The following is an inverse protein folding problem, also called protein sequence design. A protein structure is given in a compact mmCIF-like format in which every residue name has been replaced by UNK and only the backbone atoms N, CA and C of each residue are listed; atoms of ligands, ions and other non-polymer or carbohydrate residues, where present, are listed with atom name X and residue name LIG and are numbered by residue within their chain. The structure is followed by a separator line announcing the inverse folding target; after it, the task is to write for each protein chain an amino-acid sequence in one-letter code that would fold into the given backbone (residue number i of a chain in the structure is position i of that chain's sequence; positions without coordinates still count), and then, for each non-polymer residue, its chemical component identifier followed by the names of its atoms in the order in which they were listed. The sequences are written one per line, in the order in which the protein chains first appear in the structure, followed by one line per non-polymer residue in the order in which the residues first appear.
data_IF_623907402791
#
_entry.id   IF_623907402791
#
_cell.length_a   1.000
_cell.length_b   1.000
_cell.length_c   1.000
_cell.angle_alpha   90.00
_cell.angle_beta   90.00
_cell.angle_gamma   90.00
#
_symmetry.space_group_name_H-M   'P 1'
#
loop_
_entity.id
_entity.type
_entity.pdbx_description
1 polymer ?
#
# COMPACT_ATOMS: atom_id res chain seq x y z
N UNK A 1 -14.94 18.72 9.30
CA UNK A 1 -13.47 19.12 8.40
C UNK A 1 -14.37 19.39 7.55
N UNK A 2 -14.19 20.57 6.40
CA UNK A 2 -14.91 21.56 5.54
C UNK A 2 -13.80 20.55 4.37
N UNK A 3 -14.29 19.88 3.24
CA UNK A 3 -13.67 19.38 2.51
C UNK A 3 -13.66 20.16 1.02
N UNK A 4 -12.36 20.28 0.59
CA UNK A 4 -12.50 20.28 -0.72
C UNK A 4 -11.90 19.57 -1.86
N UNK A 5 -12.77 18.63 -2.46
CA UNK A 5 -12.10 17.96 -3.59
C UNK A 5 -11.36 18.37 -4.78
N UNK A 6 -10.58 17.93 -5.28
CA UNK A 6 -10.28 19.20 -6.88
C UNK A 6 -9.72 17.44 -7.16
N UNK A 7 -9.81 17.74 -8.33
CA UNK A 7 -8.96 16.99 -10.01
C UNK A 7 -8.80 17.73 -11.06
N UNK A 8 -7.86 17.33 -11.59
CA UNK A 8 -6.59 18.05 -12.96
C UNK A 8 -7.10 17.36 -14.16
N UNK A 9 -7.19 17.69 -15.13
CA UNK A 9 -7.30 17.16 -16.55
C UNK A 9 -6.06 17.95 -17.08
N UNK A 10 -4.95 16.82 -16.95
CA UNK A 10 -3.31 17.30 -17.42
C UNK A 10 -3.24 16.56 -19.23
N UNK A 11 -2.89 17.63 -20.52
CA UNK A 11 -2.30 16.82 -21.26
C UNK A 11 -1.25 16.21 -21.32
N UNK A 12 -0.97 15.31 -21.51
CA UNK A 12 0.48 14.22 -21.73
C UNK A 12 1.38 14.62 -22.14
N UNK A 13 1.29 15.61 -23.17
CA UNK A 13 2.61 16.37 -23.64
C UNK A 13 2.77 17.68 -23.39
N UNK A 14 1.70 18.11 -23.35
CA UNK A 14 1.95 19.68 -22.82
C UNK A 14 2.40 19.77 -21.21
N UNK A 15 1.89 18.87 -20.49
CA UNK A 15 1.47 18.79 -19.08
C UNK A 15 0.73 20.02 -18.10
N UNK A 16 0.26 20.80 -19.33
CA UNK A 16 -0.62 21.98 -19.00
C UNK A 16 -2.12 21.50 -18.77
N UNK A 17 -2.66 21.59 -17.65
CA UNK A 17 -3.70 21.71 -17.00
C UNK A 17 -4.88 22.35 -18.16
N UNK A 18 -5.82 21.07 -18.65
CA UNK A 18 -6.42 21.74 -19.97
C UNK A 18 -8.16 21.77 -19.28
N UNK A 19 -8.36 20.91 -18.32
CA UNK A 19 -9.40 21.57 -17.45
C UNK A 19 -9.37 21.22 -15.92
N UNK A 20 -10.20 21.22 -15.42
CA UNK A 20 -10.06 21.74 -13.75
C UNK A 20 -11.77 21.37 -12.93
N UNK A 21 -11.85 21.02 -11.75
CA UNK A 21 -12.74 21.06 -11.24
C UNK A 21 -12.56 20.88 -10.01
N UNK A 22 -13.17 21.46 -8.84
CA UNK A 22 -13.28 21.14 -7.69
C UNK A 22 -14.72 21.29 -6.87
N UNK A 23 -15.21 20.29 -6.10
CA UNK A 23 -16.44 19.68 -5.17
C UNK A 23 -15.95 20.08 -3.86
N UNK A 24 -17.04 21.41 -3.42
CA UNK A 24 -16.80 21.24 -1.65
C UNK A 24 -18.09 20.20 -0.62
N UNK A 25 -17.80 19.80 -0.09
CA UNK A 25 -18.67 19.03 1.10
C UNK A 25 -19.87 19.39 0.96
N UNK A 26 -20.54 20.20 0.75
CA UNK A 26 -21.66 20.65 0.56
C UNK A 26 -22.81 20.33 -0.80
N UNK A 27 -21.41 20.00 -1.57
CA UNK A 27 -21.75 19.76 -3.01
C UNK A 27 -21.86 20.48 -4.41
N UNK A 28 -21.40 21.66 -3.97
CA UNK A 28 -21.24 23.11 -4.80
C UNK A 28 -20.10 22.72 -5.65
N UNK A 29 -20.12 22.85 -7.06
CA UNK A 29 -18.85 22.59 -7.53
C UNK A 29 -18.48 24.07 -8.64
N UNK A 30 -16.94 24.22 -8.78
CA UNK A 30 -16.59 24.62 -9.76
C UNK A 30 -15.95 23.71 -10.96
N UNK A 31 -16.18 24.08 -12.33
CA UNK A 31 -15.79 23.12 -13.09
C UNK A 31 -15.25 24.19 -14.32
N UNK A 32 -14.20 23.64 -15.03
CA UNK A 32 -13.45 25.00 -16.11
C UNK A 32 -12.97 23.64 -17.20
N UNK A 33 -13.44 23.92 -18.28
CA UNK A 33 -12.75 23.12 -19.68
C UNK A 33 -12.56 23.54 -20.79
N UNK A 34 -11.35 22.84 -21.21
CA UNK A 34 -10.75 23.56 -22.57
C UNK A 34 -9.96 24.77 -22.60
N UNK A 35 -9.41 24.69 -21.29
CA UNK A 35 -8.36 25.98 -20.96
C UNK A 35 -7.43 26.08 -22.19
N UNK A 36 -6.97 27.45 -22.75
CA UNK A 36 -6.51 28.23 -22.97
C UNK A 36 -5.62 28.68 -21.87
N UNK A 37 -4.31 29.08 -22.43
CA UNK A 37 -3.47 29.95 -21.17
C UNK A 37 -3.97 30.68 -20.44
N UNK A 38 -4.77 31.81 -21.07
CA UNK A 38 -5.35 32.93 -20.31
C UNK A 38 -6.44 32.71 -19.38
N UNK A 39 -6.91 31.78 -20.28
CA UNK A 39 -8.56 30.98 -19.22
C UNK A 39 -7.93 29.86 -17.96
N UNK A 40 -6.72 29.63 -18.26
CA UNK A 40 -5.75 28.76 -17.14
C UNK A 40 -5.56 30.13 -15.92
N UNK A 41 -4.83 30.90 -16.14
CA UNK A 41 -5.06 31.57 -15.08
C UNK A 41 -6.31 32.30 -14.34
N UNK A 42 -7.53 32.29 -15.34
CA UNK A 42 -8.42 32.80 -14.72
C UNK A 42 -9.68 31.89 -13.90
N UNK A 43 -9.02 30.60 -14.50
CA UNK A 43 -9.57 29.52 -13.37
C UNK A 43 -8.56 29.13 -12.50
N UNK A 44 -7.58 29.03 -12.15
CA UNK A 44 -6.79 29.21 -10.71
C UNK A 44 -6.96 29.78 -10.01
N UNK A 45 -7.29 31.30 -10.55
CA UNK A 45 -8.07 32.19 -9.49
C UNK A 45 -9.41 32.18 -9.26
N UNK A 46 -10.06 31.84 -9.65
CA UNK A 46 -11.33 31.26 -9.47
C UNK A 46 -11.28 30.02 -8.57
N UNK A 47 -10.55 28.95 -8.43
CA UNK A 47 -10.40 28.06 -7.77
C UNK A 47 -9.41 28.05 -6.76
N UNK A 48 -9.12 29.24 -6.38
CA UNK A 48 -8.36 29.66 -5.41
C UNK A 48 -9.25 30.24 -4.09
N UNK A 49 -10.21 31.32 -4.95
CA UNK A 49 -11.05 31.67 -4.15
C UNK A 49 -11.99 30.91 -4.05
N UNK A 50 -12.58 29.93 -4.45
CA UNK A 50 -13.70 28.73 -4.50
C UNK A 50 -13.36 28.00 -3.28
N UNK A 51 -11.68 27.77 -2.99
CA UNK A 51 -11.01 27.52 -1.77
C UNK A 51 -11.54 27.99 -0.37
N UNK A 52 -11.33 29.03 -0.48
CA UNK A 52 -11.77 30.00 0.62
C UNK A 52 -12.46 29.45 1.75
N UNK A 53 -13.60 28.90 1.75
CA UNK A 53 -14.03 27.92 3.15
C UNK A 53 -13.29 27.12 3.68
N UNK A 54 -13.00 26.10 2.50
CA UNK A 54 -12.43 24.91 3.14
C UNK A 54 -11.41 24.55 4.29
N UNK A 55 -11.28 23.29 4.93
CA UNK A 55 -10.36 23.41 5.90
C UNK A 55 -9.16 23.07 5.27
N UNK A 56 -9.60 21.47 4.75
CA UNK A 56 -8.60 20.36 4.20
C UNK A 56 -9.04 20.81 2.31
N UNK A 57 -7.76 20.54 1.97
CA UNK A 57 -8.12 19.83 0.30
C UNK A 57 -8.14 18.47 0.18
N UNK A 58 -8.41 17.72 -0.83
CA UNK A 58 -9.29 16.14 -0.50
C UNK A 58 -8.46 15.92 -2.45
N UNK A 59 -8.12 15.13 -2.66
CA UNK A 59 -8.56 14.38 -4.09
C UNK A 59 -8.10 12.80 -3.89
N UNK A 60 -7.98 11.86 -5.03
CA UNK A 60 -7.22 10.89 -5.64
C UNK A 60 -6.33 11.19 -6.55
N UNK A 61 -4.84 10.71 -5.84
CA UNK A 61 -3.44 10.97 -6.40
C UNK A 61 -3.33 12.81 -6.30
N UNK A 62 -4.33 13.31 -5.16
CA UNK A 62 -3.87 14.61 -5.33
C UNK A 62 -2.40 15.08 -4.92
N UNK A 63 -1.64 14.47 -4.39
CA UNK A 63 -0.28 15.30 -3.34
C UNK A 63 0.44 14.52 -4.82
N UNK A 64 1.00 13.45 -5.41
CA UNK A 64 1.89 13.33 -6.29
C UNK A 64 0.95 13.43 -7.53
N UNK A 65 0.29 13.83 -7.93
CA UNK A 65 -0.69 14.58 -9.39
C UNK A 65 -0.74 15.95 -9.27
N UNK A 66 -2.02 16.06 -8.61
CA UNK A 66 -2.49 17.35 -9.07
C UNK A 66 -1.96 18.61 -8.03
N UNK A 67 -1.46 18.64 -7.30
CA UNK A 67 -0.65 19.60 -6.46
C UNK A 67 0.55 20.08 -6.96
N UNK A 68 1.78 19.30 -7.59
CA UNK A 68 2.75 19.54 -8.23
C UNK A 68 2.02 20.18 -9.37
N UNK A 69 1.42 20.15 -10.12
CA UNK A 69 0.85 20.45 -11.46
C UNK A 69 0.08 22.16 -10.67
N UNK A 70 -0.73 22.30 -10.07
CA UNK A 70 -1.27 23.46 -9.41
C UNK A 70 0.15 24.27 -9.37
N UNK A 71 1.04 24.23 -8.64
CA UNK A 71 2.22 24.23 -8.24
C UNK A 71 3.43 25.21 -9.50
N UNK A 72 3.28 24.32 -10.00
CA UNK A 72 4.44 24.49 -11.52
C UNK A 72 3.08 25.79 -12.32
N UNK A 73 1.58 25.64 -12.58
CA UNK A 73 0.78 26.87 -13.10
C UNK A 73 0.66 27.70 -12.54
N UNK A 74 1.08 28.10 -10.84
CA UNK A 74 0.89 29.14 -10.10
C UNK A 74 0.77 29.15 -8.80
N UNK A 75 2.19 29.22 -8.62
CA UNK A 75 2.85 29.12 -6.92
C UNK A 75 2.18 29.87 -5.65
N UNK A 76 1.61 30.92 -5.98
CA UNK A 76 1.06 31.98 -5.20
C UNK A 76 0.09 31.52 -4.72
N UNK A 77 -0.70 30.74 -4.90
CA UNK A 77 -2.42 30.17 -4.78
C UNK A 77 -2.39 30.16 -3.26
N UNK A 78 -3.46 30.36 -2.78
CA UNK A 78 -3.25 30.56 -1.46
C UNK A 78 -3.92 28.89 -0.86
N UNK A 79 -4.51 28.34 -1.49
CA UNK A 79 -4.89 26.73 -2.05
C UNK A 79 -3.94 25.83 -1.19
N UNK A 80 -2.49 25.94 -2.07
CA UNK A 80 -1.38 25.30 -2.09
C UNK A 80 -0.52 25.27 -0.62
N UNK A 81 -1.12 26.46 0.11
CA UNK A 81 -0.74 26.33 1.53
C UNK A 81 -1.41 25.24 2.56
N UNK A 82 -2.58 24.77 1.96
CA UNK A 82 -3.95 24.03 2.97
C UNK A 82 -3.58 22.89 3.15
N UNK A 83 -3.54 22.32 4.14
CA UNK A 83 -3.31 20.83 4.46
C UNK A 83 -4.08 19.96 3.40
N UNK A 84 -3.45 18.77 3.02
CA UNK A 84 -3.89 17.63 2.16
C UNK A 84 -4.28 16.38 2.19
N UNK A 85 -5.42 15.77 1.88
CA UNK A 85 -5.60 14.90 2.02
C UNK A 85 -5.69 13.81 0.63
N UNK A 86 -4.96 12.80 0.47
CA UNK A 86 -5.25 11.76 -0.61
C UNK A 86 -5.66 10.44 -0.22
N UNK A 87 -6.91 9.98 -0.93
CA UNK A 87 -7.63 9.13 -1.00
C UNK A 87 -6.69 7.96 -1.50
N UNK A 88 -6.18 8.25 -2.89
CA UNK A 88 -5.41 7.08 -2.78
C UNK A 88 -4.15 6.60 -2.06
N UNK A 89 -3.26 7.39 -1.29
CA UNK A 89 -2.37 7.35 -0.15
C UNK A 89 -3.44 6.46 1.13
N UNK A 90 -4.60 6.62 1.33
CA UNK A 90 -5.72 6.35 2.12
C UNK A 90 -5.88 5.03 2.08
N UNK A 91 -6.60 5.00 0.93
CA UNK A 91 -7.09 3.56 0.59
C UNK A 91 -6.40 2.35 0.95
N UNK A 92 -4.94 1.95 0.49
CA UNK A 92 -4.71 0.59 1.31
C UNK A 92 -4.67 0.65 2.73
N UNK A 93 -4.92 1.36 3.41
CA UNK A 93 -4.81 1.42 5.07
C UNK A 93 -6.27 1.18 5.17
N UNK A 94 -7.10 1.65 4.57
CA UNK A 94 -9.01 1.66 4.62
C UNK A 94 -9.39 -0.43 4.07
N UNK A 95 -9.04 -0.63 3.13
CA UNK A 95 -8.76 -1.16 2.42
C UNK A 95 -7.69 -2.31 1.57
N UNK A 96 -6.96 -3.32 2.76
CA UNK A 96 -6.27 -3.62 2.69
C UNK A 96 -6.20 -4.80 1.87
N UNK A 97 -7.61 -5.71 1.75
CA UNK A 97 -7.85 -6.46 0.86
C UNK A 97 -8.02 -6.75 -0.37
N UNK A 98 -7.98 -4.91 -1.09
CA UNK A 98 -8.22 -4.62 -2.33
C UNK A 98 -7.22 -4.93 -3.08
N UNK A 99 -6.47 -5.48 -3.88
CA UNK A 99 -5.40 -5.44 -4.82
C UNK A 99 -5.16 -3.73 -6.10
N UNK A 100 -6.27 -3.44 -5.79
CA UNK A 100 -6.54 -2.30 -6.87
C UNK A 100 -7.47 -1.19 -6.08
N UNK A 101 -6.72 0.22 -6.22
CA UNK A 101 -6.99 1.54 -5.19
C UNK A 101 -7.34 2.44 -5.93
N UNK A 102 -7.53 2.00 -7.47
CA UNK A 102 -7.79 2.73 -8.49
C UNK A 102 -9.51 3.46 -8.51
N UNK A 103 -9.79 4.59 -8.62
CA UNK A 103 -11.06 5.35 -8.67
C UNK A 103 -12.46 4.35 -9.36
N UNK A 104 -13.21 3.62 -8.39
CA UNK A 104 -13.93 2.94 -9.69
C UNK A 104 -15.33 4.00 -10.30
N UNK A 105 -14.69 4.10 -11.72
CA UNK A 105 -15.81 4.95 -12.62
C UNK A 105 -16.66 4.13 -13.05
N UNK A 106 -18.02 3.76 -12.33
CA UNK A 106 -19.21 2.76 -12.88
C UNK A 106 -19.47 3.58 -13.95
N UNK A 107 -19.97 4.95 -14.06
CA UNK A 107 -20.04 5.41 -15.61
C UNK A 107 -19.47 5.07 -16.84
N UNK A 108 -18.26 4.52 -16.46
CA UNK A 108 -17.03 3.64 -17.61
C UNK A 108 -17.76 2.29 -17.88
N UNK A 109 -18.51 1.60 -17.07
CA UNK A 109 -18.54 0.64 -17.16
C UNK A 109 -19.15 -0.59 -18.45
N UNK A 110 -20.01 0.80 -19.17
CA UNK A 110 -21.11 0.34 -20.04
C UNK A 110 -20.25 -0.05 -21.52
N UNK A 111 -19.52 0.67 -22.27
CA UNK A 111 -19.72 0.52 -23.21
C UNK A 111 -17.71 0.69 -23.77
N UNK A 112 -17.78 -0.80 -24.68
CA UNK A 112 -16.11 -0.78 -25.34
C UNK A 112 -16.19 0.71 -26.16
N UNK A 113 -15.94 1.66 -25.80
CA UNK A 113 -15.49 2.93 -27.06
C UNK A 113 -14.43 3.39 -26.01
N UNK A 114 -13.73 3.90 -27.20
CA UNK A 114 -12.04 3.69 -27.12
C UNK A 114 -11.75 5.27 -26.32
N UNK A 115 -12.49 6.11 -26.25
CA UNK A 115 -12.15 7.41 -26.07
C UNK A 115 -13.59 8.31 -25.04
N UNK A 116 -13.70 7.49 -23.84
CA UNK A 116 -14.84 8.31 -22.94
C UNK A 116 -14.02 9.90 -22.48
N UNK A 117 -14.70 10.81 -22.43
CA UNK A 117 -13.71 11.82 -22.20
C UNK A 117 -13.70 11.88 -20.81
N UNK A 118 -12.54 12.00 -19.90
CA UNK A 118 -12.37 12.42 -18.19
C UNK A 118 -13.41 13.39 -17.89
N UNK A 119 -14.00 13.21 -16.88
CA UNK A 119 -15.44 14.42 -16.54
C UNK A 119 -14.34 14.53 -14.88
N UNK A 120 -13.96 15.59 -14.85
CA UNK A 120 -12.93 16.06 -13.57
C UNK A 120 -14.25 16.43 -12.36
N UNK A 121 -15.20 16.96 -12.90
CA UNK A 121 -16.25 17.07 -11.63
C UNK A 121 -16.37 15.87 -10.86
N UNK A 122 -16.99 14.90 -11.59
CA UNK A 122 -17.40 13.64 -11.78
C UNK A 122 -16.25 13.20 -10.78
N UNK A 123 -14.91 13.04 -10.55
CA UNK A 123 -13.89 12.58 -10.08
C UNK A 123 -13.75 13.11 -8.86
N UNK A 124 -13.76 14.15 -8.45
CA UNK A 124 -13.64 15.02 -7.41
C UNK A 124 -14.88 14.63 -6.52
N UNK A 125 -16.06 14.48 -7.10
CA UNK A 125 -17.01 13.76 -6.43
C UNK A 125 -17.51 12.66 -5.69
N UNK A 126 -16.28 12.09 -6.95
CA UNK A 126 -16.18 10.46 -6.32
C UNK A 126 -14.96 10.23 -5.55
N UNK A 127 -13.84 10.66 -4.96
CA UNK A 127 -13.08 11.18 -4.08
C UNK A 127 -13.85 11.78 -2.77
N UNK A 128 -14.85 12.43 -2.64
CA UNK A 128 -15.54 12.74 -1.61
C UNK A 128 -16.23 11.75 -1.31
N UNK A 129 -16.97 10.92 -2.07
CA UNK A 129 -18.02 9.69 -1.29
C UNK A 129 -16.29 8.57 -0.79
N UNK A 130 -15.38 8.13 -1.82
CA UNK A 130 -14.74 7.37 -1.03
C UNK A 130 -13.87 7.61 0.07
N UNK A 131 -13.59 9.20 0.10
CA UNK A 131 -13.20 9.43 1.74
C UNK A 131 -14.10 9.28 2.51
N UNK A 132 -15.29 9.11 2.69
CA UNK A 132 -16.51 8.79 3.70
C UNK A 132 -16.27 7.32 3.87
N UNK A 133 -16.05 6.60 2.58
CA UNK A 133 -15.80 4.93 2.77
C UNK A 133 -15.15 4.63 3.85
N UNK A 134 -13.67 5.77 3.21
CA UNK A 134 -12.46 5.14 3.77
C UNK A 134 -12.31 5.52 5.21
N UNK A 135 -12.83 6.96 5.69
CA UNK A 135 -12.78 7.30 6.97
C UNK A 135 -13.77 6.12 8.14
N UNK A 136 -15.18 5.45 6.91
CA UNK A 136 -15.60 5.00 7.76
C UNK A 136 -15.10 3.36 8.22
N UNK A 137 -14.12 2.58 7.07
CA UNK A 137 -13.47 1.87 7.28
C UNK A 137 -12.37 1.87 7.87
N UNK A 138 -11.52 2.98 8.07
CA UNK A 138 -10.40 2.83 9.35
C UNK A 138 -11.21 2.82 10.59
N UNK A 139 -12.13 3.74 10.78
CA UNK A 139 -13.02 4.01 12.23
C UNK A 139 -13.24 2.17 12.51
N UNK A 140 -13.22 1.42 11.70
CA UNK A 140 -13.38 0.30 12.07
C UNK A 140 -12.10 -0.74 12.57
N UNK A 141 -10.89 -0.06 12.08
CA UNK A 141 -9.83 -0.58 12.39
C UNK A 141 -9.51 -0.63 14.10
N UNK A 142 -8.49 -2.10 14.26
CA UNK A 142 -8.02 -2.02 15.78
C UNK A 142 -7.21 -1.08 16.06
N UNK A 143 -7.18 -1.17 17.16
CA UNK A 143 -6.63 -0.05 18.18
C UNK A 143 -5.47 0.32 17.68
N UNK A 144 -4.36 -0.53 17.96
CA UNK A 144 -3.07 -0.44 17.61
C UNK A 144 -2.49 0.15 15.96
N UNK A 145 -3.48 -1.01 15.17
CA UNK A 145 -3.52 -0.07 13.79
C UNK A 145 -3.73 1.17 13.94
N UNK A 146 -4.85 1.82 13.98
CA UNK A 146 -4.81 3.58 14.29
C UNK A 146 -3.92 4.01 15.14
N UNK A 147 -3.49 3.60 16.23
CA UNK A 147 -2.62 4.11 16.80
C UNK A 147 -1.15 4.32 15.98
N UNK A 148 -0.44 2.61 15.19
CA UNK A 148 0.62 2.88 14.54
C UNK A 148 0.42 3.51 13.53
N UNK A 149 -1.19 3.83 12.53
CA UNK A 149 -1.06 4.53 11.09
C UNK A 149 -0.95 6.09 11.78
N UNK A 150 -1.75 7.06 12.90
CA UNK A 150 -1.81 8.25 13.25
C UNK A 150 -0.41 8.31 13.57
N UNK A 151 0.66 7.64 14.09
CA UNK A 151 2.33 8.25 14.46
C UNK A 151 2.78 7.78 13.27
N UNK A 152 2.65 6.96 12.16
CA UNK A 152 3.07 6.37 11.05
C UNK A 152 3.30 7.83 9.76
N UNK A 153 1.96 8.39 10.08
CA UNK A 153 1.62 9.00 8.95
C UNK A 153 1.29 10.96 8.96
N UNK A 154 1.69 11.15 10.42
CA UNK A 154 1.17 12.50 10.31
C UNK A 154 2.19 13.21 10.65
N UNK A 155 3.80 13.12 10.43
CA UNK A 155 5.22 13.62 11.12
C UNK A 155 5.71 14.89 10.30
N UNK A 156 5.56 15.88 10.12
CA UNK A 156 6.18 16.86 9.87
C UNK A 156 4.09 17.91 9.05
N UNK A 157 4.72 19.18 8.94
CA UNK A 157 3.49 20.10 8.89
C UNK A 157 2.81 19.25 7.04
N UNK A 158 3.42 19.28 6.54
CA UNK A 158 2.64 19.07 4.80
C UNK A 158 1.47 17.32 5.56
N UNK A 159 1.82 17.12 6.31
CA UNK A 159 0.89 15.98 6.83
C UNK A 159 -0.53 16.29 8.04
N UNK A 160 -0.28 17.44 8.63
CA UNK A 160 -1.46 17.91 9.20
C UNK A 160 -3.00 17.59 8.88
N UNK A 161 -3.26 17.38 7.52
CA UNK A 161 -4.18 16.67 7.59
C UNK A 161 -5.13 15.03 7.91
N UNK A 162 -3.60 14.77 7.97
CA UNK A 162 -3.74 13.44 8.03
C UNK A 162 -3.34 12.93 10.12
N UNK A 163 -3.23 13.91 10.34
CA UNK A 163 -2.68 14.10 11.75
C UNK A 163 -4.38 13.89 11.90
N UNK A 164 -5.27 15.26 12.02
CA UNK A 164 -6.65 15.30 12.21
C UNK A 164 -7.76 14.42 11.84
N UNK A 165 -7.10 14.00 10.69
CA UNK A 165 -8.29 12.87 10.74
C UNK A 165 -7.82 11.71 11.53
N UNK A 166 -6.56 11.05 11.43
CA UNK A 166 -6.17 10.23 12.92
C UNK A 166 -7.07 10.75 14.32
N UNK A 167 -6.53 11.70 14.44
CA UNK A 167 -7.13 12.64 15.67
C UNK A 167 -8.72 12.36 15.77
N UNK A 168 -9.16 12.63 14.85
CA UNK A 168 -11.08 12.50 14.42
C UNK A 168 -11.08 11.01 15.13
N UNK A 169 -10.63 10.17 14.41
CA UNK A 169 -11.07 8.62 14.12
C UNK A 169 -10.33 7.99 15.62
N UNK A 170 -9.42 8.57 16.76
CA UNK A 170 -9.08 7.98 17.99
C UNK A 170 -9.82 9.16 18.99
N UNK A 171 -10.09 9.90 18.91
CA UNK A 171 -10.92 10.95 20.03
C UNK A 171 -9.30 10.86 20.59
N UNK A 172 -7.92 11.24 20.49
CA UNK A 172 -7.06 11.45 21.21
C UNK A 172 -6.30 12.12 19.93
N UNK A 173 -5.23 12.68 20.92
CA UNK A 173 -4.19 13.32 20.41
C UNK A 173 -2.69 12.32 19.76
N UNK A 174 -1.66 12.62 18.73
CA UNK A 174 -0.55 12.08 18.37
C UNK A 174 -0.15 11.09 19.22
N UNK A 175 0.03 9.80 19.22
CA UNK A 175 0.47 8.93 20.46
C UNK A 175 2.11 9.32 20.65
N UNK A 176 2.40 9.14 21.78
CA UNK A 176 4.09 9.37 22.13
C UNK A 176 4.38 7.63 21.19
N UNK A 177 6.08 8.94 20.99
CA UNK A 177 7.00 7.79 20.64
C UNK A 177 6.99 5.90 20.90
N UNK A 178 7.15 5.99 22.26
CA UNK A 178 6.94 4.61 23.12
C UNK A 178 5.83 3.97 23.00
N UNK A 179 4.13 4.71 22.89
CA UNK A 179 3.02 3.66 22.51
C UNK A 179 3.22 3.39 21.46
N UNK A 180 3.19 4.20 20.37
CA UNK A 180 3.41 3.76 19.13
C UNK A 180 4.35 2.64 18.29
N UNK A 181 5.72 2.68 19.44
CA UNK A 181 6.53 1.57 19.14
C UNK A 181 6.22 0.14 19.66
N UNK A 182 5.26 0.47 20.63
CA UNK A 182 4.45 -0.90 21.33
C UNK A 182 3.31 -1.11 21.01
N UNK A 183 2.48 -0.56 20.34
CA UNK A 183 1.27 -1.14 19.22
C UNK A 183 2.04 -1.46 18.11
N UNK A 184 3.21 -1.09 17.42
CA UNK A 184 4.06 -1.30 16.41
C UNK A 184 4.49 -3.00 16.84
N UNK A 185 4.91 -3.41 17.67
CA UNK A 185 5.75 -4.53 18.29
C UNK A 185 4.53 -5.43 18.31
N UNK A 186 2.93 -5.35 18.97
CA UNK A 186 1.90 -6.20 19.11
C UNK A 186 1.54 -6.51 17.88
N UNK A 187 1.40 -5.52 16.71
CA UNK A 187 1.04 -5.98 15.32
C UNK A 187 1.89 -6.86 14.51
N UNK A 188 3.30 -6.57 14.80
CA UNK A 188 4.09 -8.12 14.24
C UNK A 188 4.44 -8.91 14.81
N UNK A 189 4.05 -8.96 16.36
CA UNK A 189 4.03 -10.13 17.15
C UNK A 189 3.21 -11.34 16.43
N UNK A 190 4.07 -12.74 16.03
CA UNK A 190 3.37 -13.82 15.62
C UNK A 190 3.36 -13.60 13.93
N UNK A 191 3.27 -12.66 13.70
CA UNK A 191 3.58 -12.32 12.04
C UNK A 191 4.39 -11.85 11.28
N UNK A 192 5.49 -11.98 11.78
CA UNK A 192 7.12 -11.03 11.19
C UNK A 192 7.70 -12.26 12.05
N UNK A 193 9.65 -12.21 11.30
CA UNK A 193 10.24 -12.51 12.05
C UNK A 193 10.25 -11.16 13.75
N UNK A 194 10.84 -11.87 14.99
CA UNK A 194 10.92 -11.53 15.76
C UNK A 194 12.00 -10.51 15.96
N UNK A 195 13.26 -11.03 15.60
CA UNK A 195 14.50 -10.53 15.50
C UNK A 195 14.58 -8.99 14.48
N UNK A 196 13.95 -9.14 13.18
CA UNK A 196 13.76 -8.01 12.64
C UNK A 196 12.82 -7.13 12.72
N UNK A 197 11.29 -7.43 13.42
CA UNK A 197 11.08 -7.07 13.40
C UNK A 197 11.07 -5.80 15.04
N UNK A 198 12.35 -6.68 16.00
CA UNK A 198 12.72 -5.19 16.88
C UNK A 198 13.18 -4.53 16.28
N UNK A 199 13.95 -5.18 15.51
CA UNK A 199 14.98 -4.14 14.85
C UNK A 199 13.90 -2.47 13.93
N UNK A 200 12.72 -2.95 13.16
CA UNK A 200 12.00 -2.55 12.41
C UNK A 200 11.14 -1.47 13.35
N UNK A 201 10.82 -1.84 14.87
CA UNK A 201 10.20 -0.76 15.82
C UNK A 201 11.10 0.10 16.24
N UNK A 202 12.77 -0.17 16.50
CA UNK A 202 13.55 0.54 16.83
C UNK A 202 13.69 1.12 15.88
N UNK A 203 13.94 1.27 14.89
CA UNK A 203 14.11 2.17 13.76
C UNK A 203 12.65 3.08 13.07
N UNK A 204 12.00 2.81 13.82
CA UNK A 204 10.51 3.33 13.20
C UNK A 204 10.06 4.65 12.91
N UNK A 205 9.69 5.19 12.29
CA UNK A 205 9.67 6.88 12.46
C UNK A 205 9.20 7.57 11.26
N UNK A 206 10.19 7.22 10.31
CA UNK A 206 10.63 7.76 8.82
C UNK A 206 11.42 7.13 8.13
N UNK A 207 10.91 7.10 6.78
CA UNK A 207 9.98 7.44 6.34
C UNK A 207 8.77 6.22 7.21
N UNK A 208 7.55 7.03 7.29
CA UNK A 208 6.61 6.32 8.21
C UNK A 208 5.72 5.90 7.07
N UNK A 209 4.89 6.09 6.04
CA UNK A 209 4.45 5.49 5.18
C UNK A 209 4.68 4.41 4.67
N UNK A 210 5.23 3.95 4.49
CA UNK A 210 5.92 2.76 3.65
C UNK A 210 5.64 1.44 4.96
N UNK A 211 6.50 1.81 5.87
CA UNK A 211 5.89 0.93 7.52
C UNK A 211 4.42 0.70 7.82
N UNK A 212 3.65 1.66 7.24
CA UNK A 212 2.01 2.02 7.49
C UNK A 212 1.31 1.04 6.59
N UNK A 213 2.11 1.28 5.04
CA UNK A 213 0.95 0.12 4.36
C UNK A 213 1.89 -1.20 5.06
N UNK A 214 3.35 -1.67 4.78
CA UNK A 214 3.21 -3.44 5.57
C UNK A 214 2.26 -3.48 6.54
N UNK A 215 2.06 -2.39 7.81
CA UNK A 215 0.84 -3.04 8.55
C UNK A 215 -0.57 -3.09 8.26
N UNK A 216 -0.48 -2.34 6.93
CA UNK A 216 -1.62 -2.78 6.61
C UNK A 216 -1.95 -4.25 5.55
N UNK A 217 -1.26 -4.22 4.88
CA UNK A 217 -0.84 -5.96 4.38
C UNK A 217 -1.02 -7.11 5.53
N UNK A 218 0.05 -6.80 6.48
CA UNK A 218 0.16 -7.52 7.52
C UNK A 218 -1.42 -8.02 8.61
N UNK A 219 -2.00 -6.98 8.27
CA UNK A 219 -3.41 -7.17 9.17
C UNK A 219 -4.31 -7.98 8.27
N UNK A 220 -4.22 -8.24 7.31
CA UNK A 220 -5.05 -9.29 6.23
C UNK A 220 -3.84 -10.39 5.39
N UNK A 221 -2.62 -10.32 5.70
CA UNK A 221 -1.90 -11.37 5.51
C UNK A 221 -2.31 -12.60 5.53
N UNK A 222 -1.96 -13.86 4.54
CA UNK A 222 -2.21 -15.36 4.34
C UNK A 222 -3.48 -15.45 3.42
N UNK A 223 -4.49 -13.76 2.74
CA UNK A 223 -5.64 -13.82 2.23
C UNK A 223 -5.13 -13.77 0.67
N UNK A 224 -5.99 -13.31 0.42
CA UNK A 224 -5.60 -12.77 -1.34
C UNK A 224 -5.30 -11.41 -1.44
N UNK A 225 -4.56 -10.90 -0.80
CA UNK A 225 -4.02 -9.68 -0.51
C UNK A 225 -2.65 -9.72 -0.74
N UNK A 226 -2.17 -8.70 -2.17
CA UNK A 226 -0.97 -8.17 -2.50
C UNK A 226 -0.68 -6.51 -2.34
N UNK A 227 0.31 -6.39 -1.74
CA UNK A 227 0.53 -5.04 -1.74
C UNK A 227 0.77 -4.22 -3.41
N UNK A 228 -0.07 -3.03 -3.26
CA UNK A 228 -0.54 -2.17 -4.13
C UNK A 228 0.53 -2.62 -5.06
N UNK A 229 0.77 -2.56 -6.54
CA UNK A 229 1.74 -2.25 -7.60
C UNK A 229 2.11 -1.05 -7.36
N UNK A 230 1.45 0.14 -7.50
CA UNK A 230 1.27 1.71 -7.34
C UNK A 230 2.16 2.07 -5.71
N UNK A 231 1.50 1.37 -4.59
CA UNK A 231 2.67 1.50 -3.57
C UNK A 231 4.01 1.02 -3.32
N UNK A 232 4.62 -0.31 -4.44
CA UNK A 232 5.65 -0.67 -4.71
C UNK A 232 6.33 0.13 -5.26
N UNK A 233 6.31 0.76 -6.19
CA UNK A 233 6.71 1.66 -7.28
C UNK A 233 7.17 3.28 -6.38
N UNK A 234 5.91 3.99 -5.60
CA UNK A 234 6.23 4.75 -5.22
C UNK A 234 7.02 4.89 -3.31
N UNK A 235 7.05 3.81 -2.80
CA UNK A 235 7.55 3.76 -1.58
C UNK A 235 7.97 2.12 -1.84
N UNK A 236 9.09 2.20 -2.46
CA UNK A 236 9.82 1.26 -2.41
C UNK A 236 10.52 0.52 -1.38
N UNK A 237 10.69 0.74 -0.36
CA UNK A 237 10.93 0.81 0.94
C UNK A 237 9.90 -0.11 1.74
N UNK A 238 8.89 0.01 1.36
CA UNK A 238 7.46 -0.95 1.74
C UNK A 238 7.44 -2.37 1.39
N UNK A 239 8.15 -2.56 0.45
CA UNK A 239 8.81 -3.97 -0.30
C UNK A 239 9.70 -4.35 0.21
N UNK A 240 10.91 -3.76 0.79
CA UNK A 240 11.90 -3.98 1.50
C UNK A 240 11.50 -4.80 2.98
N UNK A 241 10.94 -3.33 3.55
CA UNK A 241 10.21 -3.76 4.85
C UNK A 241 9.75 -5.14 5.00
N UNK A 242 8.96 -5.59 4.02
CA UNK A 242 7.68 -6.74 3.88
C UNK A 242 8.77 -7.60 3.94
N UNK A 243 9.53 -7.73 2.86
CA UNK A 243 10.72 -8.68 2.69
C UNK A 243 11.61 -8.92 3.97
N UNK A 244 12.15 -8.03 4.58
CA UNK A 244 13.37 -8.16 5.81
C UNK A 244 12.22 -8.25 7.01
N UNK A 245 11.23 -8.36 6.72
CA UNK A 245 10.04 -8.50 8.31
C UNK A 245 9.69 -9.95 8.06
N UNK A 246 9.28 -10.73 6.26
CA UNK A 246 8.74 -12.25 6.17
C UNK A 246 9.79 -12.96 5.38
N UNK A 247 10.47 -12.93 4.60
CA UNK A 247 11.45 -13.13 3.69
C UNK A 247 12.98 -13.62 3.73
N UNK A 248 13.67 -13.38 5.06
CA UNK A 248 14.53 -13.06 5.65
C UNK A 248 14.91 -13.76 6.94
N UNK A 249 15.34 -14.85 7.03
CA UNK A 249 14.79 -15.76 8.29
C UNK A 249 16.23 -15.20 9.06
N UNK A 250 15.95 -15.16 10.11
CA UNK A 250 16.82 -14.70 11.40
C UNK A 250 17.32 -15.98 11.72
N UNK A 251 18.32 -15.98 12.81
CA UNK A 251 19.20 -17.15 13.55
C UNK A 251 18.71 -17.34 14.69
N UNK A 252 17.62 -16.90 15.79
CA UNK A 252 17.08 -16.58 16.93
C UNK A 252 16.39 -17.86 17.03
N UNK A 253 16.90 -18.72 17.78
CA UNK A 253 16.39 -19.96 18.03
C UNK A 253 14.83 -20.40 18.86
N UNK A 254 14.35 -19.30 18.94
CA UNK A 254 13.24 -18.72 19.84
C UNK A 254 12.63 -18.10 19.29
N UNK A 255 13.29 -17.96 17.66
CA UNK A 255 11.57 -16.73 16.64
C UNK A 255 10.93 -18.02 16.14
N UNK A 256 9.61 -18.03 16.69
CA UNK A 256 8.58 -19.11 16.34
C UNK A 256 8.10 -18.64 14.48
N UNK A 257 8.17 -17.64 14.15
CA UNK A 257 7.43 -17.21 12.99
C UNK A 257 8.71 -17.73 12.00
N UNK A 258 9.94 -18.06 11.77
CA UNK A 258 10.94 -17.81 11.29
C UNK A 258 11.01 -19.37 10.93
N UNK A 259 11.15 -20.27 13.07
CA UNK A 259 10.93 -21.52 12.86
C UNK A 259 10.06 -22.10 12.23
N UNK A 260 8.66 -21.43 11.93
CA UNK A 260 7.39 -21.91 11.11
C UNK A 260 7.81 -22.11 9.41
N UNK A 261 7.65 -20.54 9.14
CA UNK A 261 7.55 -19.94 7.77
C UNK A 261 8.73 -20.27 7.08
N UNK A 262 10.06 -20.57 7.58
CA UNK A 262 11.21 -20.96 6.52
C UNK A 262 11.85 -22.56 6.88
N UNK A 263 10.86 -23.12 7.53
CA UNK A 263 11.16 -24.62 7.50
C UNK A 263 10.56 -25.40 6.41
N UNK A 264 11.02 -25.81 5.95
CA UNK A 264 10.68 -26.57 4.57
C UNK A 264 9.72 -27.94 4.76
N UNK A 265 9.58 -28.03 5.91
CA UNK A 265 8.95 -29.87 6.21
C UNK A 265 7.43 -28.90 6.88
N UNK A 266 8.00 -27.85 7.48
CA UNK A 266 6.40 -26.93 7.69
C UNK A 266 5.71 -26.41 6.78
N UNK A 267 6.22 -25.95 5.40
CA UNK A 267 5.75 -25.59 4.51
C UNK A 267 5.07 -26.83 3.70
N UNK A 268 5.79 -28.28 3.62
CA UNK A 268 5.22 -29.14 3.25
C UNK A 268 3.98 -29.42 3.28
N UNK A 269 4.25 -30.27 4.63
CA UNK A 269 3.10 -30.24 5.79
C UNK A 269 1.79 -29.09 5.65
N UNK A 270 1.64 -27.97 5.29
CA UNK A 270 0.55 -26.70 4.86
C UNK A 270 0.16 -26.62 3.95
N UNK A 271 0.69 -26.86 2.95
CA UNK A 271 0.62 -27.06 1.64
C UNK A 271 -0.10 -28.41 1.21
N UNK A 272 0.59 -29.39 1.68
CA UNK A 272 0.44 -30.53 0.54
C UNK A 272 0.03 -32.22 1.55
N UNK A 273 -0.17 -31.75 3.34
CA UNK A 273 -0.10 -32.35 3.97
C UNK A 273 0.71 -34.03 4.33
N UNK A 274 1.91 -33.75 3.52
CA UNK A 274 3.14 -34.67 3.99
C UNK A 274 3.66 -34.54 5.15
N UNK A 275 4.30 -35.58 5.74
CA UNK A 275 5.28 -35.43 6.96
C UNK A 275 6.43 -34.84 6.62
N UNK A 276 7.27 -35.51 5.64
CA UNK A 276 8.57 -35.32 4.85
C UNK A 276 8.69 -35.42 3.28
N UNK A 277 10.14 -34.99 2.72
CA UNK A 277 9.93 -35.19 1.61
C UNK A 277 10.67 -36.58 1.55
N UNK A 278 10.81 -37.09 -0.21
CA UNK A 278 10.90 -38.41 -0.13
C UNK A 278 12.43 -38.42 -0.17
N UNK A 279 12.71 -39.40 0.72
CA UNK A 279 13.97 -40.09 1.28
C UNK A 279 14.74 -40.07 -0.37
N UNK A 280 14.70 -41.16 -1.47
CA UNK A 280 15.00 -40.93 -2.56
C UNK A 280 14.62 -40.53 -3.69
N UNK A 281 15.39 -39.56 -4.86
CA UNK A 281 17.06 -39.56 -5.03
C UNK A 281 17.72 -38.58 -3.49
N UNK A 282 18.66 -39.60 -2.47
CA UNK A 282 19.42 -39.03 -1.71
C UNK A 282 20.96 -38.32 -2.32
N UNK A 283 21.14 -37.06 -1.76
CA UNK A 283 22.37 -36.41 -1.99
C UNK A 283 23.65 -37.16 -1.47
N UNK A 284 24.66 -36.82 -2.41
CA UNK A 284 26.15 -37.71 -1.99
C UNK A 284 26.31 -37.71 -0.47
N UNK A 285 26.22 -37.37 0.23
CA UNK A 285 25.96 -37.28 1.53
C UNK A 285 25.13 -37.36 2.22
N UNK A 286 23.99 -38.28 1.88
CA UNK A 286 22.89 -38.46 2.54
C UNK A 286 21.40 -37.76 2.66
N UNK A 287 20.43 -37.78 2.68
CA UNK A 287 19.43 -36.97 3.12
C UNK A 287 18.67 -37.15 1.22
N UNK A 288 17.41 -36.37 1.70
CA UNK A 288 16.52 -35.97 0.67
C UNK A 288 17.05 -35.33 -0.19
N UNK A 289 17.22 -35.22 -1.75
CA UNK A 289 17.78 -34.31 -2.74
C UNK A 289 16.59 -33.32 -2.83
N UNK A 290 15.33 -33.85 -2.64
CA UNK A 290 13.91 -33.03 -3.07
C UNK A 290 14.12 -31.62 -1.81
N UNK A 291 14.38 -32.26 -0.25
CA UNK A 291 14.56 -31.27 0.49
C UNK A 291 15.32 -30.45 0.37
N UNK A 292 16.45 -30.57 0.21
CA UNK A 292 18.20 -29.74 0.17
C UNK A 292 17.55 -28.70 -1.26
N UNK A 293 16.87 -29.31 -2.47
CA UNK A 293 16.54 -28.53 -3.35
C UNK A 293 15.41 -27.11 -3.14
N UNK A 294 14.82 -27.67 -1.96
CA UNK A 294 13.12 -26.60 -1.50
C UNK A 294 13.84 -25.92 -0.25
N UNK A 295 15.12 -26.17 0.16
CA UNK A 295 15.59 -25.25 1.30
C UNK A 295 16.51 -24.41 0.30
N UNK A 296 17.69 -25.15 -0.42
CA UNK A 296 18.07 -23.97 -1.58
C UNK A 296 17.17 -22.33 -1.81
N UNK A 297 16.24 -23.50 -2.44
CA UNK A 297 15.17 -22.22 -3.21
C UNK A 297 14.28 -21.38 -1.98
N UNK A 298 14.18 -21.59 -1.01
CA UNK A 298 13.30 -21.32 -0.06
C UNK A 298 14.60 -20.27 0.50
N UNK A 299 15.58 -19.94 0.63
CA UNK A 299 16.94 -19.70 0.63
C UNK A 299 17.41 -18.90 -0.28
N UNK A 300 16.69 -18.43 -0.91
CA UNK A 300 16.32 -17.70 -2.06
C UNK A 300 18.07 -18.17 -3.16
N UNK A 301 18.64 -19.26 -2.83
CA UNK A 301 19.77 -19.74 -3.79
C UNK A 301 19.43 -20.05 -4.97
N UNK A 302 20.26 -20.23 -6.22
CA UNK A 302 19.96 -20.68 -7.44
C UNK A 302 20.42 -22.06 -7.22
N UNK A 303 19.20 -23.01 -7.81
CA UNK A 303 19.10 -24.52 -7.79
C UNK A 303 19.22 -25.35 -9.60
N UNK A 304 20.43 -25.84 -9.56
CA UNK A 304 20.07 -27.22 -10.63
C UNK A 304 20.06 -28.42 -10.28
N UNK A 305 18.62 -28.90 -10.31
CA UNK A 305 18.23 -29.96 -9.38
C UNK A 305 17.92 -31.18 -10.40
N UNK A 306 18.94 -32.46 -10.76
CA UNK A 306 18.86 -33.18 -11.97
C UNK A 306 17.90 -34.41 -11.27
N UNK A 307 17.08 -34.51 -11.03
CA UNK A 307 15.74 -35.68 -10.43
C UNK A 307 15.49 -36.27 -11.52
N UNK A 308 14.87 -37.46 -11.50
CA UNK A 308 14.77 -38.97 -12.32
C UNK A 308 12.64 -38.49 -12.38
N UNK A 309 12.14 -38.78 -13.73
CA UNK A 309 10.79 -38.77 -13.72
C UNK A 309 10.21 -39.39 -12.47
N UNK A 310 9.14 -39.00 -11.83
CA UNK A 310 8.18 -39.51 -10.77
C UNK A 310 9.02 -39.44 -9.38
N UNK A 311 10.26 -38.91 -9.29
CA UNK A 311 10.98 -38.30 -8.10
C UNK A 311 9.77 -37.16 -7.11
N UNK A 312 9.35 -36.61 -8.08
CA UNK A 312 8.66 -35.55 -7.24
C UNK A 312 9.13 -34.14 -7.40
N UNK A 313 9.53 -33.87 -8.46
CA UNK A 313 10.46 -32.89 -9.40
C UNK A 313 9.16 -31.40 -8.91
N UNK A 314 8.08 -31.64 -9.03
CA UNK A 314 6.72 -30.81 -9.06
C UNK A 314 6.90 -29.97 -7.87
N UNK A 315 7.42 -30.43 -6.65
CA UNK A 315 7.11 -29.88 -5.15
C UNK A 315 8.41 -29.33 -5.26
N UNK A 316 9.67 -29.67 -5.49
CA UNK A 316 10.94 -28.70 -5.54
C UNK A 316 10.64 -26.94 -6.21
N UNK A 317 9.48 -26.69 -6.59
CA UNK A 317 9.07 -25.76 -7.33
C UNK A 317 8.34 -25.07 -6.83
N UNK A 318 6.98 -25.91 -5.96
CA UNK A 318 5.72 -25.65 -5.86
C UNK A 318 5.97 -25.17 -4.15
N UNK A 319 6.76 -25.80 -3.58
CA UNK A 319 6.79 -25.65 -1.50
C UNK A 319 7.67 -24.04 -1.88
N UNK A 320 8.84 -24.22 -2.88
CA UNK A 320 8.51 -22.58 -2.56
C UNK A 320 8.35 -21.37 -2.92
N UNK A 321 7.24 -21.84 -4.02
CA UNK A 321 6.58 -20.67 -4.38
C UNK A 321 5.43 -20.13 -3.47
N UNK A 322 5.16 -20.94 -3.10
CA UNK A 322 3.67 -21.10 -2.06
C UNK A 322 4.23 -20.49 -0.78
N UNK A 323 5.46 -21.24 -0.31
CA UNK A 323 6.18 -20.40 1.28
C UNK A 323 6.36 -18.58 0.49
N UNK A 324 6.92 -18.43 -0.62
CA UNK A 324 7.01 -17.35 -1.11
C UNK A 324 5.67 -16.34 -0.98
N UNK A 325 4.94 -16.93 -1.66
CA UNK A 325 3.66 -16.05 -1.86
C UNK A 325 3.10 -16.41 -0.24
N UNK A 326 3.31 -17.17 0.65
CA UNK A 326 2.49 -16.60 2.08
C UNK A 326 3.20 -15.84 2.77
N UNK A 327 4.70 -15.69 2.52
CA UNK A 327 5.56 -14.54 3.06
C UNK A 327 4.99 -13.10 2.52
N UNK A 328 5.06 -12.80 1.41
CA UNK A 328 5.37 -11.42 0.83
C UNK A 328 4.27 -11.22 -0.03
N UNK A 329 3.38 -12.56 -0.75
CA UNK A 329 2.72 -12.19 -1.94
C UNK A 329 3.15 -12.28 -3.18
N UNK A 330 4.56 -12.76 -3.44
CA UNK A 330 4.69 -12.80 -4.33
C UNK A 330 4.34 -13.55 -5.52
N UNK A 331 4.49 -13.44 -6.98
CA UNK A 331 4.50 -14.16 -7.79
C UNK A 331 5.22 -14.58 -8.39
N UNK A 332 5.43 -16.40 -8.59
CA UNK A 332 5.89 -17.14 -9.35
C UNK A 332 5.89 -17.71 -10.99
N UNK A 333 6.49 -17.83 -11.22
CA UNK A 333 6.29 -18.06 -12.73
C UNK A 333 6.98 -19.52 -13.28
N UNK A 334 6.47 -20.78 -13.50
CA UNK A 334 6.97 -22.28 -13.71
C UNK A 334 6.80 -21.95 -15.68
N UNK A 335 7.90 -22.69 -15.78
CA UNK A 335 8.25 -22.33 -17.48
C UNK A 335 8.83 -23.93 -17.75
N UNK A 336 7.69 -24.91 -17.99
CA UNK A 336 7.77 -25.95 -18.08
C UNK A 336 7.20 -26.47 -19.78
#
# INVERSE_FOLDING_TARGET
MRCLAIDLEVGKRSERIDALAAVDSNGRSLVRTRLDPRGLDRALRELDDFAGPADVILGHNLIHFDLPHLRAAAPDLRLLGRPALDTLMLSPLAFPRNPYHRLIKHYQDGDLVRERRSDPEHDARLALTLFEDERTALGKAGADLLLAWHWLTSRGDDLAAFDALFEALRFSPRPSDPDARDAIGRLLAGKACATRGGAVVSGAGEPGWPLAYVLAWLSVAGGNSVMPPWVRHQFPQAGKLLAELRDHACTAGDCGWCRDVHDARSELRRWFGFDDFRAEPAMPGGGSMQRAIVEQAMAGGHVLGLLPTGSGKSLCYQVPALSRYHKTGALTVVIS
#
